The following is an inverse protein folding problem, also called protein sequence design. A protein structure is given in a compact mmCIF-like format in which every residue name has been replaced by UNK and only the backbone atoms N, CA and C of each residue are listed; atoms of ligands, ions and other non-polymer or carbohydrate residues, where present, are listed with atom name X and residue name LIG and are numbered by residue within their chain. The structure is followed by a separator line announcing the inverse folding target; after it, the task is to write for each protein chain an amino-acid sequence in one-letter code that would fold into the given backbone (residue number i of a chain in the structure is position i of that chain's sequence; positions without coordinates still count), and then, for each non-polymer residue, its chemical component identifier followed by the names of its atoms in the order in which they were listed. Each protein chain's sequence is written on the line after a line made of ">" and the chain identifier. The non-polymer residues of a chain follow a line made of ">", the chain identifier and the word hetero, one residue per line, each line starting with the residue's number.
data_IF_783232522604
#
_entry.id   IF_783232522604
#
_cell.length_a   1.000
_cell.length_b   1.000
_cell.length_c   1.000
_cell.angle_alpha   90.00
_cell.angle_beta   90.00
_cell.angle_gamma   90.00
#
_symmetry.space_group_name_H-M   'P 1'
#
loop_
_entity.id
_entity.type
_entity.pdbx_description
1 polymer ?
#
# COMPACT_ATOMS: atom_id res chain seq x y z
N UNK A 1 12.97 -17.34 -89.89
CA UNK A 1 11.81 -16.21 -89.00
C UNK A 1 11.23 -16.59 -87.80
N UNK A 2 11.29 -16.87 -87.05
CA UNK A 2 11.43 -17.29 -85.55
C UNK A 2 10.77 -16.37 -84.57
N UNK A 3 9.66 -16.63 -84.17
CA UNK A 3 9.05 -15.83 -83.18
C UNK A 3 8.99 -16.42 -81.92
N UNK A 4 9.59 -15.83 -80.87
CA UNK A 4 9.77 -16.16 -79.59
C UNK A 4 8.94 -15.73 -78.89
N UNK A 5 8.01 -16.71 -78.34
CA UNK A 5 6.90 -16.27 -77.59
C UNK A 5 7.84 -16.31 -76.11
N UNK A 6 7.80 -15.07 -75.35
CA UNK A 6 8.18 -14.25 -74.26
C UNK A 6 6.61 -14.99 -72.92
N UNK A 7 7.37 -16.18 -72.59
CA UNK A 7 6.38 -17.01 -71.20
C UNK A 7 6.19 -15.82 -70.02
N UNK A 8 5.62 -14.34 -69.65
CA UNK A 8 5.54 -14.24 -68.69
C UNK A 8 4.91 -15.14 -67.38
N UNK A 9 5.88 -15.62 -66.74
CA UNK A 9 5.20 -16.67 -65.40
C UNK A 9 4.93 -15.38 -64.35
N UNK A 10 3.79 -15.41 -64.19
CA UNK A 10 2.88 -14.55 -63.28
C UNK A 10 2.42 -14.61 -61.74
N UNK A 11 3.91 -14.98 -61.36
CA UNK A 11 3.60 -14.99 -59.71
C UNK A 11 2.45 -14.79 -59.21
N UNK A 12 1.40 -15.26 -59.28
CA UNK A 12 0.24 -15.10 -58.10
C UNK A 12 0.41 -15.62 -56.82
N UNK A 13 0.57 -14.54 -56.24
CA UNK A 13 0.70 -14.63 -54.58
C UNK A 13 -0.83 -14.84 -54.10
N UNK A 14 -1.00 -16.06 -53.79
CA UNK A 14 -2.63 -16.43 -53.70
C UNK A 14 -2.46 -15.79 -51.99
N UNK A 15 -3.84 -14.65 -52.06
CA UNK A 15 -3.68 -14.57 -50.78
C UNK A 15 -4.59 -15.92 -49.90
N UNK A 16 -4.10 -16.24 -48.15
CA UNK A 16 -4.25 -17.16 -47.80
C UNK A 16 -5.64 -16.68 -47.46
N UNK A 17 -6.67 -17.98 -47.83
CA UNK A 17 -7.94 -18.01 -47.65
C UNK A 17 -8.39 -17.92 -46.20
N UNK A 18 -9.38 -17.12 -46.29
CA UNK A 18 -10.22 -16.37 -44.84
C UNK A 18 -9.66 -17.86 -43.76
N UNK A 19 -10.11 -19.19 -44.01
CA UNK A 19 -10.02 -20.15 -42.91
C UNK A 19 -8.51 -20.54 -42.89
N UNK A 20 -7.32 -20.24 -43.74
CA UNK A 20 -6.32 -20.40 -43.04
C UNK A 20 -5.50 -19.01 -42.32
N UNK A 21 -6.32 -17.90 -42.79
CA UNK A 21 -5.80 -16.94 -41.55
C UNK A 21 -6.43 -16.96 -40.58
N UNK A 22 -7.57 -17.53 -40.54
CA UNK A 22 -7.97 -18.05 -38.99
C UNK A 22 -7.28 -18.50 -38.19
N UNK A 23 -6.93 -19.85 -38.98
CA UNK A 23 -5.98 -20.86 -38.27
C UNK A 23 -4.55 -20.56 -37.91
N UNK A 24 -4.22 -19.55 -38.66
CA UNK A 24 -2.97 -18.95 -38.60
C UNK A 24 -2.59 -17.56 -37.33
N UNK A 25 -4.40 -17.51 -37.24
CA UNK A 25 -4.15 -16.14 -36.39
C UNK A 25 -4.33 -17.14 -34.50
N UNK A 26 -4.87 -18.48 -34.38
CA UNK A 26 -5.29 -19.13 -33.46
C UNK A 26 -3.71 -19.57 -33.18
N UNK A 27 -2.90 -20.22 -33.98
CA UNK A 27 -1.64 -20.76 -33.52
C UNK A 27 -0.81 -18.98 -33.29
N UNK A 28 -1.11 -18.46 -33.67
CA UNK A 28 -0.47 -17.03 -33.01
C UNK A 28 -0.75 -16.88 -31.37
N UNK A 29 -2.22 -16.57 -31.49
CA UNK A 29 -2.85 -16.57 -29.96
C UNK A 29 -2.28 -17.41 -29.08
N UNK A 30 -2.42 -18.81 -29.46
CA UNK A 30 -1.66 -19.95 -28.63
C UNK A 30 -0.32 -19.38 -28.26
N UNK A 31 0.68 -19.22 -28.86
CA UNK A 31 2.03 -19.58 -29.03
C UNK A 31 2.01 -18.40 -27.93
N UNK A 32 1.25 -16.70 -28.31
CA UNK A 32 1.75 -15.44 -27.33
C UNK A 32 0.63 -15.85 -25.96
N UNK A 33 0.28 -16.87 -25.79
CA UNK A 33 -0.71 -16.51 -24.43
C UNK A 33 0.31 -18.04 -24.03
N UNK A 34 1.07 -18.99 -24.20
CA UNK A 34 1.70 -19.86 -23.80
C UNK A 34 3.61 -18.91 -23.14
N UNK A 35 3.54 -17.93 -24.22
CA UNK A 35 4.81 -17.17 -23.47
C UNK A 35 4.42 -16.45 -22.66
N UNK A 36 3.24 -16.25 -22.83
CA UNK A 36 2.80 -14.96 -21.46
C UNK A 36 2.56 -15.77 -20.37
N UNK A 37 2.00 -16.59 -20.29
CA UNK A 37 1.61 -18.09 -19.41
C UNK A 37 3.59 -18.27 -18.65
N UNK A 38 4.26 -18.54 -19.39
CA UNK A 38 5.88 -18.62 -18.92
C UNK A 38 6.34 -17.66 -18.47
N UNK A 39 6.01 -16.49 -19.42
CA UNK A 39 6.75 -14.93 -19.19
C UNK A 39 5.87 -15.12 -17.13
N UNK A 40 4.55 -14.77 -16.64
CA UNK A 40 3.94 -14.67 -15.73
C UNK A 40 4.52 -15.84 -14.59
N UNK A 41 4.67 -17.04 -14.89
CA UNK A 41 5.51 -18.06 -14.04
C UNK A 41 6.71 -17.87 -13.53
N UNK A 42 7.71 -17.26 -14.64
CA UNK A 42 8.96 -16.74 -13.98
C UNK A 42 8.75 -15.58 -12.96
N UNK A 43 7.87 -14.32 -13.68
CA UNK A 43 7.60 -13.47 -12.36
C UNK A 43 7.27 -13.68 -11.27
N UNK A 44 6.26 -14.48 -11.32
CA UNK A 44 5.60 -15.18 -9.91
C UNK A 44 6.97 -15.59 -9.21
N UNK A 45 7.56 -16.57 -9.54
CA UNK A 45 8.53 -17.32 -8.89
C UNK A 45 9.96 -15.79 -8.60
N UNK A 46 10.39 -15.34 -9.63
CA UNK A 46 10.97 -14.05 -8.70
C UNK A 46 10.69 -13.54 -7.56
N UNK A 47 9.13 -13.04 -7.67
CA UNK A 47 8.80 -11.93 -6.58
C UNK A 47 8.60 -12.79 -5.05
N UNK A 48 8.39 -14.41 -5.69
CA UNK A 48 7.92 -15.00 -4.61
C UNK A 48 9.50 -15.32 -3.74
N UNK A 49 10.68 -15.28 -4.62
CA UNK A 49 11.94 -15.73 -3.83
C UNK A 49 12.13 -14.32 -3.26
N UNK A 50 11.94 -12.85 -3.71
CA UNK A 50 12.14 -11.94 -3.16
C UNK A 50 11.74 -11.72 -1.97
N UNK A 51 10.41 -11.75 -2.14
CA UNK A 51 9.31 -11.76 -0.54
C UNK A 51 9.95 -13.07 0.41
N UNK A 52 10.71 -14.04 0.34
CA UNK A 52 11.06 -14.93 1.25
C UNK A 52 12.76 -14.08 1.55
N UNK A 53 13.41 -13.81 0.74
CA UNK A 53 14.75 -13.04 1.16
C UNK A 53 14.27 -11.91 1.66
N UNK A 54 13.23 -11.02 1.46
CA UNK A 54 13.07 -9.90 1.94
C UNK A 54 12.76 -10.15 3.42
N UNK A 55 12.05 -11.26 4.25
CA UNK A 55 11.42 -11.46 4.95
C UNK A 55 12.30 -11.75 5.96
N UNK A 56 13.24 -13.09 5.58
CA UNK A 56 14.40 -13.31 6.09
C UNK A 56 15.62 -12.52 6.40
N UNK A 57 15.87 -11.21 5.84
CA UNK A 57 16.93 -10.50 6.16
C UNK A 57 15.75 -9.28 7.51
N UNK A 58 15.10 -9.49 7.09
CA UNK A 58 13.83 -8.40 8.10
C UNK A 58 14.23 -9.08 9.65
N UNK A 59 13.99 -10.49 9.64
CA UNK A 59 14.31 -10.80 10.76
C UNK A 59 15.41 -11.01 11.52
N UNK A 60 16.65 -11.05 10.52
CA UNK A 60 17.89 -11.21 10.48
C UNK A 60 18.41 -9.65 11.03
N UNK A 61 17.86 -8.40 10.69
CA UNK A 61 17.98 -7.35 11.03
C UNK A 61 17.00 -6.76 12.17
N UNK A 62 15.88 -7.32 12.48
CA UNK A 62 15.05 -6.88 13.73
C UNK A 62 15.80 -7.21 14.87
N UNK A 63 16.72 -8.16 15.42
CA UNK A 63 16.96 -8.83 16.45
C UNK A 63 17.99 -7.75 16.72
N UNK A 64 19.14 -7.30 16.20
CA UNK A 64 20.63 -6.54 16.68
C UNK A 64 19.63 -5.13 16.67
N UNK A 65 18.85 -4.55 16.17
CA UNK A 65 17.79 -3.48 16.18
C UNK A 65 16.87 -3.29 17.58
N UNK A 66 16.43 -4.19 17.72
CA UNK A 66 15.83 -4.44 18.93
C UNK A 66 16.47 -4.23 20.11
N UNK A 67 17.94 -5.23 20.36
CA UNK A 67 18.96 -4.99 21.31
C UNK A 67 19.44 -3.70 21.47
N UNK A 68 19.52 -3.15 20.48
CA UNK A 68 20.40 -1.76 20.27
C UNK A 68 19.22 -0.79 21.13
N UNK A 69 17.48 -1.03 20.64
CA UNK A 69 16.98 -0.27 21.11
C UNK A 69 16.59 -0.60 22.86
N UNK A 70 16.69 -1.65 23.11
CA UNK A 70 16.40 -2.06 24.34
C UNK A 70 17.99 -1.48 25.49
N UNK A 71 19.19 -1.47 24.62
CA UNK A 71 20.14 -0.88 25.85
C UNK A 71 19.55 0.70 25.96
N UNK A 72 19.35 1.12 24.63
CA UNK A 72 18.82 2.70 24.63
C UNK A 72 17.81 2.90 25.28
N UNK A 73 16.23 2.19 26.23
CA UNK A 73 15.92 2.31 26.82
C UNK A 73 16.58 2.30 28.10
N UNK A 74 17.03 1.17 28.28
CA UNK A 74 17.48 0.93 29.48
C UNK A 74 18.89 1.94 29.96
N UNK A 75 19.12 2.62 28.95
CA UNK A 75 20.15 3.82 29.74
C UNK A 75 19.57 5.23 30.06
N UNK A 76 18.14 5.01 28.98
CA UNK A 76 17.20 6.33 29.17
C UNK A 76 16.43 6.49 30.49
N UNK A 77 16.26 5.21 31.31
CA UNK A 77 15.54 4.71 32.04
C UNK A 77 15.91 4.40 33.46
N UNK A 78 17.12 3.63 33.67
CA UNK A 78 17.64 3.19 34.54
C UNK A 78 19.42 3.91 35.18
N UNK A 79 19.78 5.12 33.86
CA UNK A 79 20.70 5.60 34.31
C UNK A 79 21.22 7.42 34.59
N UNK A 80 22.08 7.34 35.20
CA UNK A 80 21.69 8.86 35.37
C UNK A 80 22.62 9.62 34.23
N UNK A 81 21.79 9.81 32.79
CA UNK A 81 22.55 10.56 32.10
C UNK A 81 22.62 11.96 32.13
N UNK A 82 23.72 12.65 31.95
CA UNK A 82 23.86 14.05 31.68
C UNK A 82 22.80 14.58 30.27
N UNK A 83 22.26 15.74 30.18
CA UNK A 83 21.53 15.93 29.60
C UNK A 83 21.98 15.74 27.73
N UNK A 84 23.31 15.69 27.46
CA UNK A 84 23.72 15.82 26.00
C UNK A 84 23.65 14.04 26.18
N UNK A 85 23.94 13.33 26.71
CA UNK A 85 23.90 11.50 26.80
C UNK A 85 22.53 11.22 26.55
N UNK A 86 21.43 11.89 27.06
CA UNK A 86 19.79 11.85 27.39
C UNK A 86 19.71 11.56 25.83
N UNK A 87 19.89 12.70 25.00
CA UNK A 87 19.62 13.61 23.98
C UNK A 87 20.27 12.67 22.69
N UNK A 88 21.23 11.95 23.22
CA UNK A 88 21.76 11.28 21.73
C UNK A 88 21.22 9.55 22.59
N UNK A 89 21.10 9.03 23.37
CA UNK A 89 20.05 7.65 24.03
C UNK A 89 18.64 7.93 23.31
N UNK A 90 18.03 9.07 22.98
CA UNK A 90 16.48 9.19 22.53
C UNK A 90 17.01 9.65 21.17
N UNK A 91 17.66 10.33 19.94
CA UNK A 91 18.24 9.96 18.72
C UNK A 91 18.38 8.36 18.68
N UNK A 92 19.12 8.14 19.25
CA UNK A 92 19.59 6.27 18.94
C UNK A 92 18.13 5.75 19.05
N UNK A 93 17.20 5.92 19.72
CA UNK A 93 16.02 5.27 20.06
C UNK A 93 14.99 5.33 18.67
N UNK A 94 15.22 7.00 18.75
CA UNK A 94 14.31 7.09 17.81
C UNK A 94 14.54 6.60 16.08
N UNK A 95 15.75 6.93 15.91
CA UNK A 95 16.71 6.13 14.33
C UNK A 95 16.37 4.51 14.06
N UNK A 96 16.42 4.07 15.12
CA UNK A 96 16.25 2.28 15.77
C UNK A 96 14.95 2.36 15.41
N UNK A 97 13.44 2.92 16.14
CA UNK A 97 12.15 2.69 15.61
C UNK A 97 11.97 2.91 14.05
N UNK A 98 12.39 4.35 14.09
CA UNK A 98 12.15 4.52 12.38
C UNK A 98 12.80 3.41 11.43
N UNK A 99 13.69 2.66 11.63
CA UNK A 99 14.58 1.69 10.97
C UNK A 99 13.91 0.22 11.03
N UNK A 100 12.91 0.11 12.13
CA UNK A 100 12.34 -1.19 12.35
C UNK A 100 11.05 -0.95 11.59
N UNK A 101 10.57 0.76 11.75
CA UNK A 101 9.27 0.77 11.13
C UNK A 101 9.27 0.50 9.30
N UNK A 102 10.24 1.03 8.92
CA UNK A 102 10.63 0.78 7.36
C UNK A 102 10.57 -0.51 7.42
N UNK A 103 11.48 -1.25 7.82
CA UNK A 103 12.12 -2.43 7.75
C UNK A 103 10.25 -3.82 7.60
N UNK A 104 9.30 -3.37 8.10
CA UNK A 104 8.26 -3.96 8.54
C UNK A 104 7.58 -3.79 7.45
N UNK A 105 7.57 -2.13 6.99
CA UNK A 105 6.88 -1.97 5.95
C UNK A 105 7.38 -2.56 4.08
N UNK A 106 8.76 -2.40 3.89
CA UNK A 106 9.01 -3.33 3.48
C UNK A 106 9.01 -4.87 3.19
N UNK A 107 8.51 -5.36 3.76
CA UNK A 107 8.18 -7.29 4.46
C UNK A 107 7.11 -6.91 3.59
N UNK A 108 6.19 -5.87 4.39
CA UNK A 108 4.98 -6.01 4.05
C UNK A 108 4.41 -5.64 2.76
N UNK A 109 5.19 -4.81 1.72
CA UNK A 109 4.85 -4.57 0.37
C UNK A 109 5.34 -5.76 -0.23
N UNK A 110 6.42 -6.17 0.12
CA UNK A 110 7.36 -7.74 -0.74
C UNK A 110 6.14 -9.17 -0.77
N UNK A 111 5.30 -9.11 0.49
CA UNK A 111 4.32 -10.12 0.80
C UNK A 111 3.13 -9.72 -0.38
N UNK A 112 2.78 -8.77 -0.20
CA UNK A 112 1.76 -8.11 -0.99
C UNK A 112 1.58 -8.24 -2.60
N UNK A 113 3.28 -8.44 -3.16
CA UNK A 113 3.71 -8.64 -4.74
C UNK A 113 3.72 -9.91 -4.27
N UNK A 114 3.96 -10.89 -3.72
CA UNK A 114 4.17 -12.27 -4.19
C UNK A 114 2.71 -13.10 -4.56
N UNK A 115 1.75 -12.87 -3.98
CA UNK A 115 0.37 -13.68 -4.83
C UNK A 115 -0.71 -12.81 -3.95
N UNK A 116 -1.85 -13.62 -3.77
CA UNK A 116 -3.11 -13.44 -3.48
C UNK A 116 -2.89 -13.98 -1.51
N UNK A 117 -2.76 -12.63 -0.81
CA UNK A 117 -3.09 -13.36 0.59
C UNK A 117 -4.21 -13.50 0.81
N UNK A 118 -4.36 -14.32 1.84
CA UNK A 118 -5.74 -15.08 2.09
C UNK A 118 -6.10 -13.77 3.28
N UNK A 119 -7.40 -13.82 3.08
CA UNK A 119 -8.22 -12.57 3.67
C UNK A 119 -8.83 -13.32 4.81
N UNK A 120 -9.10 -12.87 6.62
CA UNK A 120 -9.59 -13.71 7.41
C UNK A 120 -10.87 -12.37 8.19
N UNK A 121 -12.27 -13.06 6.82
CA UNK A 121 -13.55 -12.15 7.38
C UNK A 121 -14.26 -12.75 8.54
N UNK A 122 -14.49 -11.88 9.43
CA UNK A 122 -15.76 -11.88 10.63
C UNK A 122 -16.12 -10.84 10.93
N UNK A 123 -17.50 -10.85 11.94
CA UNK A 123 -17.73 -9.30 12.31
C UNK A 123 -17.11 -8.92 13.42
N UNK A 124 -17.08 -7.57 13.53
CA UNK A 124 -16.33 -7.12 14.59
C UNK A 124 -17.06 -5.52 14.69
N UNK A 125 -16.21 -4.95 16.11
CA UNK A 125 -16.63 -3.59 16.33
C UNK A 125 -15.90 -2.44 15.15
N UNK A 126 -16.24 -2.08 14.75
CA UNK A 126 -15.76 -0.44 14.13
C UNK A 126 -15.00 0.13 14.54
N UNK A 127 -16.47 0.77 16.05
CA UNK A 127 -16.28 1.58 16.65
C UNK A 127 -15.17 1.62 17.54
N UNK A 128 -14.64 -0.02 17.84
CA UNK A 128 -13.57 -0.05 18.85
C UNK A 128 -12.54 -0.40 17.94
N UNK A 129 -12.68 -0.72 16.89
CA UNK A 129 -11.23 -0.91 15.59
C UNK A 129 -10.63 0.67 15.50
N UNK A 130 -11.75 1.72 14.99
CA UNK A 130 -10.66 2.86 14.85
C UNK A 130 -10.65 3.58 16.19
N UNK A 131 -10.94 3.30 17.90
CA UNK A 131 -10.84 4.04 18.56
C UNK A 131 -9.40 3.27 19.30
N UNK A 132 -9.25 2.03 18.72
CA UNK A 132 -8.04 1.38 18.95
C UNK A 132 -7.02 1.77 17.97
N UNK A 133 -7.19 2.23 17.21
CA UNK A 133 -6.21 2.40 16.10
C UNK A 133 -5.82 4.34 15.74
N UNK A 134 -7.04 5.13 16.84
CA UNK A 134 -6.41 6.48 16.78
C UNK A 134 -5.88 6.58 18.15
N UNK A 135 -5.78 5.59 19.25
CA UNK A 135 -5.33 5.55 20.57
C UNK A 135 -3.89 4.78 19.99
N UNK A 136 -3.15 3.91 18.79
CA UNK A 136 -2.48 3.86 18.34
C UNK A 136 -1.19 4.86 17.67
N UNK A 137 -2.00 6.00 17.32
CA UNK A 137 -1.53 6.88 16.00
C UNK A 137 -1.60 8.07 17.29
N UNK A 138 -1.94 7.82 18.67
CA UNK A 138 -2.05 9.00 19.56
C UNK A 138 -0.70 9.65 19.90
N UNK A 139 0.31 8.84 19.88
CA UNK A 139 1.72 9.51 20.69
C UNK A 139 1.85 10.10 19.36
N UNK A 140 2.11 10.00 17.88
CA UNK A 140 2.27 10.31 17.10
C UNK A 140 1.68 11.63 17.09
N UNK A 141 0.46 11.92 17.12
CA UNK A 141 -0.37 12.70 17.27
C UNK A 141 0.11 13.95 18.05
N UNK A 142 0.20 13.40 19.65
CA UNK A 142 0.85 14.54 20.54
C UNK A 142 2.29 15.00 20.27
N UNK A 143 3.05 13.69 19.70
CA UNK A 143 4.18 14.67 18.97
C UNK A 143 4.36 15.17 18.54
N UNK A 144 3.27 15.38 17.25
CA UNK A 144 2.99 16.86 16.46
C UNK A 144 2.02 17.77 16.74
N UNK A 145 1.65 17.92 17.80
CA UNK A 145 0.82 18.61 18.68
C UNK A 145 -0.94 18.80 17.44
N UNK A 146 -0.80 17.41 17.17
CA UNK A 146 -2.40 17.23 16.36
C UNK A 146 -3.24 16.46 17.21
N UNK A 147 -4.20 17.17 16.94
CA UNK A 147 -5.73 16.69 17.21
C UNK A 147 -6.17 15.65 16.67
N UNK A 148 -6.63 14.23 17.38
CA UNK A 148 -7.01 13.29 16.41
C UNK A 148 -8.80 13.31 17.04
N UNK A 149 -9.35 13.17 16.10
CA UNK A 149 -11.12 13.59 16.12
C UNK A 149 -11.71 12.00 15.52
N UNK A 150 -12.58 10.97 15.48
CA UNK A 150 -12.87 10.20 15.00
C UNK A 150 -14.43 10.43 15.22
N UNK A 151 -15.38 10.21 13.86
CA UNK A 151 -16.96 10.25 14.28
C UNK A 151 -17.67 8.55 13.05
N UNK A 152 -18.64 8.25 13.72
CA UNK A 152 -18.72 7.21 13.20
C UNK A 152 -20.70 6.66 13.32
N UNK A 153 -20.85 6.64 11.64
CA UNK A 153 -22.32 6.75 11.11
C UNK A 153 -22.96 5.24 12.36
N UNK A 154 -24.36 5.40 12.96
CA UNK A 154 -24.61 4.24 14.25
C UNK A 154 -24.91 3.01 13.12
N UNK A 155 -25.21 2.90 11.55
CA UNK A 155 -25.13 1.77 11.16
C UNK A 155 -24.18 1.10 10.80
N UNK A 156 -22.61 1.96 10.57
CA UNK A 156 -21.41 1.14 10.79
C UNK A 156 -21.00 0.78 12.52
N UNK A 157 -21.54 0.40 13.23
CA UNK A 157 -20.93 0.13 14.36
C UNK A 157 -20.70 -1.64 14.07
N UNK A 158 -21.15 -2.48 13.58
CA UNK A 158 -19.97 -3.65 13.13
C UNK A 158 -20.47 -3.69 11.93
N UNK A 159 -19.40 -4.81 11.48
CA UNK A 159 -18.74 -4.84 9.93
C UNK A 159 -18.66 -6.25 9.76
N UNK A 160 -18.40 -6.89 8.95
CA UNK A 160 -18.10 -7.91 8.31
C UNK A 160 -16.43 -7.75 7.15
N UNK A 161 -15.24 -7.87 7.50
CA UNK A 161 -14.13 -7.63 6.94
C UNK A 161 -12.66 -8.55 8.02
N UNK A 162 -11.71 -7.91 6.71
CA UNK A 162 -10.65 -8.40 7.62
C UNK A 162 -9.91 -7.22 8.69
N UNK A 163 -10.50 -7.71 10.28
CA UNK A 163 -10.26 -6.27 11.03
C UNK A 163 -8.37 -6.48 11.06
N UNK A 164 -8.03 -7.04 10.68
CA UNK A 164 -6.49 -6.87 11.16
C UNK A 164 -5.99 -5.92 9.77
N UNK A 165 -6.27 -6.42 8.78
CA UNK A 165 -5.92 -5.57 7.52
C UNK A 165 -6.64 -4.15 7.62
N UNK A 166 -7.92 -4.03 7.68
CA UNK A 166 -8.17 -2.77 8.31
C UNK A 166 -7.97 -1.80 8.90
N UNK A 167 -7.31 -2.48 10.36
CA UNK A 167 -6.14 -1.74 11.27
C UNK A 167 -5.26 -1.34 10.54
N UNK A 168 -4.68 -1.79 10.03
CA UNK A 168 -3.40 -1.65 9.27
C UNK A 168 -3.56 -0.78 7.87
N UNK A 169 -4.82 -0.60 7.33
CA UNK A 169 -4.98 0.26 6.61
C UNK A 169 -5.17 1.79 7.42
N UNK A 170 -6.29 1.52 8.14
CA UNK A 170 -6.19 2.96 9.22
C UNK A 170 -5.11 3.62 9.76
N UNK A 171 -4.58 2.81 10.30
CA UNK A 171 -2.67 3.20 11.06
C UNK A 171 -2.33 4.12 10.18
N UNK A 172 -2.21 3.54 9.10
CA UNK A 172 -1.24 4.09 8.12
C UNK A 172 -2.05 5.14 7.63
N UNK A 173 -2.98 5.22 6.74
CA UNK A 173 -3.31 6.75 6.56
C UNK A 173 -3.35 7.59 7.58
N UNK A 174 -4.02 7.38 9.03
CA UNK A 174 -4.11 8.35 9.81
C UNK A 174 -2.91 8.68 10.28
N UNK A 175 -1.77 7.77 10.19
CA UNK A 175 -0.48 7.87 10.32
C UNK A 175 0.37 9.17 9.68
N UNK A 176 -0.09 8.92 8.38
CA UNK A 176 0.17 10.00 7.09
C UNK A 176 -0.45 10.94 7.18
N UNK A 177 -1.66 11.07 7.46
CA UNK A 177 -2.39 12.69 8.01
C UNK A 177 -2.45 13.57 8.95
N UNK A 178 -1.40 12.76 10.14
CA UNK A 178 -0.67 13.44 11.38
C UNK A 178 0.08 13.07 11.32
N UNK A 179 1.66 13.42 10.18
CA UNK A 179 2.61 13.76 9.48
C UNK A 179 2.45 14.66 8.91
N UNK A 180 1.21 15.27 7.97
CA UNK A 180 1.27 16.36 7.08
C UNK A 180 0.77 17.38 7.96
N UNK A 181 0.34 16.75 8.54
CA UNK A 181 -0.68 18.28 9.83
C UNK A 181 0.42 19.34 10.50
N UNK A 182 0.38 20.25 10.72
CA UNK A 182 1.41 21.22 11.36
C UNK A 182 0.66 21.14 12.57
N UNK A 183 1.66 22.15 14.12
CA UNK A 183 0.92 21.93 15.36
C UNK A 183 -0.08 22.79 15.31
N UNK A 184 -0.89 22.33 16.25
CA UNK A 184 -2.42 23.02 16.33
C UNK A 184 -3.17 22.88 15.35
N UNK A 185 -2.89 21.77 14.57
CA UNK A 185 -3.89 21.42 13.50
C UNK A 185 -5.07 19.96 14.11
N UNK A 186 -5.95 19.86 13.28
CA UNK A 186 -6.41 18.58 13.28
C UNK A 186 -6.67 17.71 12.02
N UNK A 187 -6.71 16.36 12.91
CA UNK A 187 -7.00 15.27 11.98
C UNK A 187 -8.43 14.15 11.85
N UNK A 188 -9.55 14.73 11.42
CA UNK A 188 -10.86 13.72 11.28
C UNK A 188 -11.21 12.77 10.49
N UNK A 189 -11.50 12.04 11.33
CA UNK A 189 -12.11 10.48 10.86
C UNK A 189 -13.50 10.35 10.63
N UNK A 190 -14.31 10.24 9.81
CA UNK A 190 -15.38 10.01 9.88
C UNK A 190 -15.83 8.80 8.74
N UNK A 191 -16.77 7.54 9.26
CA UNK A 191 -16.89 6.16 8.65
C UNK A 191 -18.53 5.75 8.61
N UNK A 192 -18.44 5.09 7.43
CA UNK A 192 -20.10 5.00 7.18
C UNK A 192 -20.47 3.89 6.60
N UNK A 193 -21.61 3.00 6.27
CA UNK A 193 -21.87 2.58 5.28
C UNK A 193 -22.31 3.09 3.89
N UNK A 194 -21.92 2.66 2.69
CA UNK A 194 -22.57 3.60 1.78
C UNK A 194 -23.67 2.26 1.16
N UNK A 195 -24.80 2.55 0.18
CA UNK A 195 -25.71 1.45 -0.50
C UNK A 195 -24.61 0.58 -0.34
N UNK A 196 -25.47 -0.49 -0.22
CA UNK A 196 -24.27 -2.09 -0.14
C UNK A 196 -23.72 -2.34 1.08
N UNK A 197 -22.81 -3.50 0.76
CA UNK A 197 -21.96 -3.79 1.76
C UNK A 197 -20.59 -3.23 1.94
N UNK A 198 -20.64 -1.94 1.46
CA UNK A 198 -19.11 -0.90 1.76
C UNK A 198 -19.12 -0.12 1.89
N UNK A 199 -17.87 -0.06 3.30
CA UNK A 199 -17.75 0.53 4.20
C UNK A 199 -16.83 1.77 3.32
N UNK A 200 -17.17 2.89 3.66
CA UNK A 200 -16.55 4.59 3.46
C UNK A 200 -15.64 4.94 4.79
N UNK A 201 -14.70 5.57 5.09
CA UNK A 201 -13.93 5.51 6.01
C UNK A 201 -13.18 6.97 5.06
N UNK A 202 -13.84 8.26 5.65
CA UNK A 202 -12.83 9.71 5.23
C UNK A 202 -11.88 10.40 6.07
N UNK A 203 -10.85 10.52 5.94
CA UNK A 203 -9.73 10.92 7.22
C UNK A 203 -9.21 12.30 6.40
N UNK A 204 -9.35 13.11 6.79
CA UNK A 204 -9.58 14.54 6.70
C UNK A 204 -7.85 15.01 7.21
N UNK A 205 -7.21 15.62 6.84
CA UNK A 205 -6.49 17.00 7.45
C UNK A 205 -6.16 18.19 7.32
N UNK A 206 -5.60 19.12 8.05
CA UNK A 206 -5.56 20.47 7.49
C UNK A 206 -3.91 20.72 6.92
N UNK A 207 -3.04 19.68 6.76
CA UNK A 207 -1.82 20.39 5.92
C UNK A 207 -2.01 20.85 4.79
N UNK A 208 -0.84 21.22 4.38
CA UNK A 208 -0.81 21.22 3.09
C UNK A 208 -1.22 21.03 1.85
N UNK A 209 -2.42 21.59 0.70
CA UNK A 209 -2.60 20.80 -0.65
C UNK A 209 -1.48 19.96 -1.48
N UNK A 210 -1.62 18.69 -1.64
CA UNK A 210 -1.02 17.92 -2.72
C UNK A 210 -0.86 18.85 -4.14
N UNK A 211 0.00 19.18 -4.54
CA UNK A 211 -0.17 19.86 -6.11
C UNK A 211 -0.16 18.36 -7.33
N UNK A 212 0.45 17.23 -6.94
CA UNK A 212 0.33 16.26 -7.77
C UNK A 212 -0.07 14.84 -7.19
N UNK A 213 -1.21 14.96 -7.43
CA UNK A 213 -1.93 13.70 -6.50
C UNK A 213 -1.64 12.16 -7.43
N UNK A 214 -0.76 12.31 -8.64
CA UNK A 214 -0.62 10.85 -9.20
C UNK A 214 0.65 10.76 -9.05
N UNK A 215 1.47 11.59 -8.07
CA UNK A 215 2.99 10.80 -7.21
C UNK A 215 3.05 10.75 -5.95
N UNK A 216 1.67 10.42 -5.31
CA UNK A 216 1.45 10.42 -4.02
C UNK A 216 1.59 8.64 -3.78
N UNK A 217 1.32 8.00 -4.98
CA UNK A 217 1.32 6.58 -4.46
C UNK A 217 2.59 6.10 -6.04
N UNK A 218 3.29 6.78 -6.41
CA UNK A 218 4.18 6.63 -7.38
C UNK A 218 5.81 6.72 -6.34
N UNK A 219 6.93 5.31 -6.50
CA UNK A 219 7.72 5.73 -6.06
C UNK A 219 8.89 6.30 -6.77
N UNK A 220 8.63 5.91 -8.14
CA UNK A 220 9.81 6.17 -9.19
C UNK A 220 9.59 7.77 -9.33
N UNK A 221 8.51 8.46 -9.16
CA UNK A 221 8.35 10.25 -9.67
C UNK A 221 8.72 10.83 -8.76
N UNK A 222 8.92 10.48 -7.46
CA UNK A 222 9.46 11.04 -6.29
C UNK A 222 10.93 11.77 -6.13
N UNK A 223 11.07 13.19 -6.76
CA UNK A 223 12.55 13.22 -6.72
C UNK A 223 13.19 13.14 -5.30
N UNK A 224 12.39 13.76 -4.25
CA UNK A 224 13.05 13.46 -3.06
C UNK A 224 13.31 11.72 -2.38
N UNK A 225 13.45 10.91 -3.34
CA UNK A 225 14.01 9.71 -3.31
C UNK A 225 15.43 9.71 -2.55
N UNK A 226 16.35 10.84 -2.13
CA UNK A 226 17.40 10.88 -1.46
C UNK A 226 17.25 10.48 -0.14
N UNK A 227 15.98 10.93 0.30
CA UNK A 227 15.01 10.52 1.80
C UNK A 227 13.94 10.30 1.39
N UNK A 228 13.60 8.92 1.33
CA UNK A 228 12.18 7.98 1.54
C UNK A 228 11.85 8.37 2.67
N UNK A 229 10.95 9.43 2.85
CA UNK A 229 10.17 9.52 3.72
C UNK A 229 9.27 8.31 4.48
N UNK A 230 9.48 7.78 5.63
CA UNK A 230 9.03 6.14 5.90
C UNK A 230 7.61 6.44 5.63
N UNK A 231 6.71 7.86 5.35
CA UNK A 231 5.15 8.00 5.34
C UNK A 231 4.39 7.68 3.93
N UNK A 232 5.86 7.91 3.29
CA UNK A 232 6.05 7.84 1.65
C UNK A 232 5.61 5.90 1.56
N UNK A 233 6.27 5.35 2.09
CA UNK A 233 6.62 3.59 1.67
C UNK A 233 5.17 2.86 2.31
N UNK A 234 4.66 3.65 3.13
CA UNK A 234 3.77 3.54 3.93
C UNK A 234 2.23 3.82 3.23
N UNK A 235 2.23 4.61 2.20
CA UNK A 235 1.09 5.41 1.74
C UNK A 235 1.17 4.35 0.49
N UNK A 236 2.32 3.91 -0.13
CA UNK A 236 2.14 2.60 -1.02
C UNK A 236 1.54 1.62 -0.39
N UNK A 237 2.10 0.51 0.51
CA UNK A 237 1.51 -0.12 1.08
C UNK A 237 0.41 0.09 1.73
N UNK A 238 -0.27 1.26 1.85
CA UNK A 238 -1.53 1.42 2.16
C UNK A 238 -2.79 0.86 1.29
N UNK A 239 -2.02 1.47 0.10
CA UNK A 239 -3.00 1.80 -1.37
C UNK A 239 -2.95 0.14 -1.39
N UNK A 240 -1.63 -0.42 -1.26
CA UNK A 240 -1.76 -2.08 -1.92
C UNK A 240 -2.64 -2.81 -1.34
N UNK A 241 -2.57 -2.64 -0.16
CA UNK A 241 -3.43 -3.20 0.98
C UNK A 241 -5.01 -2.85 0.76
N UNK A 242 -5.63 -1.65 0.00
CA UNK A 242 -6.86 -1.55 0.25
C UNK A 242 -7.21 -2.66 -1.45
N UNK A 243 -6.27 -2.02 -2.12
CA UNK A 243 -6.67 -2.73 -4.09
C UNK A 243 -6.31 -4.35 -3.33
N UNK A 244 -6.05 -5.19 -2.24
CA UNK A 244 -5.95 -6.55 -2.05
C UNK A 244 -7.40 -6.69 -1.37
N UNK A 245 -7.71 -5.68 -0.42
CA UNK A 245 -9.34 -5.64 -0.15
C UNK A 245 -10.46 -5.49 -0.68
N UNK A 246 -10.10 -5.40 -2.15
CA UNK A 246 -11.15 -5.32 -3.01
C UNK A 246 -11.09 -4.15 -3.47
N UNK A 247 -11.15 -2.75 -2.53
CA UNK A 247 -11.69 -1.18 -2.11
C UNK A 247 -10.73 -0.71 -3.03
N UNK A 248 -10.54 0.37 -2.73
CA UNK A 248 -10.30 1.98 -3.37
C UNK A 248 -9.91 2.87 -2.78
N UNK A 249 -8.74 3.47 -2.86
CA UNK A 249 -8.63 5.27 -2.09
C UNK A 249 -8.31 6.51 -3.06
N UNK A 250 -9.12 7.31 -2.57
CA UNK A 250 -9.11 8.66 -3.70
C UNK A 250 -8.34 9.30 -2.61
N UNK A 251 -7.64 10.30 -3.17
CA UNK A 251 -7.31 11.54 -2.62
C UNK A 251 -7.77 12.56 -2.96
N UNK A 252 -8.07 14.12 -2.16
CA UNK A 252 -8.52 14.98 -2.80
C UNK A 252 -8.27 16.63 -1.82
N UNK A 253 -7.31 17.55 -2.33
CA UNK A 253 -7.26 18.76 -1.57
C UNK A 253 -9.02 19.20 -1.80
N UNK A 254 -9.09 19.72 -0.21
CA UNK A 254 -9.89 20.58 0.20
C UNK A 254 -10.20 21.78 -0.19
N UNK A 255 -11.79 22.32 -0.04
CA UNK A 255 -11.49 24.05 -0.43
C UNK A 255 -11.25 24.97 0.38
N UNK A 256 -11.22 24.12 2.30
CA UNK A 256 -10.92 24.50 2.99
C UNK A 256 -9.16 24.71 3.09
N UNK A 257 -8.35 24.20 2.68
CA UNK A 257 -6.89 23.68 2.77
C UNK A 257 -6.79 22.37 3.41
N UNK A 258 -6.07 21.18 3.59
CA UNK A 258 -5.48 19.98 3.70
C UNK A 258 -6.10 19.06 2.88
N UNK A 259 -6.24 17.60 2.90
CA UNK A 259 -6.34 16.79 2.16
C UNK A 259 -7.55 15.86 3.06
N UNK A 260 -8.84 15.21 1.96
CA UNK A 260 -9.36 14.48 2.28
C UNK A 260 -9.02 13.01 1.60
N UNK A 261 -8.42 12.00 2.10
CA UNK A 261 -8.46 10.49 1.76
C UNK A 261 -9.82 10.07 2.21
N UNK A 262 -9.98 9.34 0.97
CA UNK A 262 -11.54 8.45 0.94
C UNK A 262 -11.07 6.97 0.46
N UNK A 263 -11.57 6.36 1.44
CA UNK A 263 -11.42 4.61 1.69
C UNK A 263 -12.32 3.87 1.47
N UNK A 264 -12.56 3.21 0.61
CA UNK A 264 -13.93 2.69 0.27
C UNK A 264 -13.38 1.21 0.13
N UNK A 265 -14.15 -0.01 1.31
CA UNK A 265 -13.62 -1.13 1.52
C UNK A 265 -15.22 -1.80 1.43
N UNK A 266 -14.88 -3.52 0.92
CA UNK A 266 -16.15 -4.05 1.58
C UNK A 266 -16.41 -4.57 2.97
N UNK A 267 -17.44 -4.69 3.26
CA UNK A 267 -17.69 -4.83 4.57
C UNK A 267 -18.63 -5.35 4.87
N UNK A 268 -19.14 -6.42 4.15
CA UNK A 268 -20.00 -8.24 3.87
C UNK A 268 -19.56 -8.99 3.54
N UNK A 269 -19.77 -10.32 3.87
CA UNK A 269 -19.61 -11.20 3.25
C UNK A 269 -19.46 -11.43 1.81
N UNK A 270 -17.95 -11.12 1.03
CA UNK A 270 -17.63 -11.62 -0.28
C UNK A 270 -18.50 -12.86 -0.60
N UNK A 271 -19.97 -12.40 -1.79
CA UNK A 271 -20.28 -13.17 -2.14
C UNK A 271 -19.47 -14.09 -3.19
N UNK A 272 -19.52 -15.31 -2.98
CA UNK A 272 -18.40 -16.36 -3.75
C UNK A 272 -18.77 -16.35 -5.07
N UNK A 273 -17.93 -16.82 -6.27
CA UNK A 273 -17.35 -16.76 -7.21
C UNK A 273 -19.11 -17.84 -8.11
#
# INVERSE_FOLDING_TARGET
>A
MSEKAVTETRNASSEPSSDERVVQLIEQLQQRTAALEEANRELRHISHYRSLFLARMSHELRTPLTSILGFAEILLDQEKLTDAQRRFCQKIQNSGMQQLTSLNQLVDLSRLESGPAELFFHEFSLADTLRDTCAAVGRLAQKNDVTLEYDLAPEASKIVSDQGRLRQILFTFLSWAVSRSRSGQRVTTYAKLLDGPTLQVQIEDEGDPIKDMSRVFDPEENPRAGKTDLNELGIIVGRRLVEMMKGAVTLQNRETGGLRTSLQLPAGPLKGP
#
